data_IF_128852083138
#
_entry.id   IF_128852083138
#
_cell.length_a   1.000
_cell.length_b   1.000
_cell.length_c   1.000
_cell.angle_alpha   90.00
_cell.angle_beta   90.00
_cell.angle_gamma   90.00
#
_symmetry.space_group_name_H-M   'P 1'
#
loop_
_entity.id
_entity.type
_entity.pdbx_description
1 polymer ?
#
# COMPACT_ATOMS: atom_id res chain seq x y z
N UNK A 1 8.16 -6.76 -11.10
CA UNK A 1 8.33 -8.00 -10.18
C UNK A 1 6.38 -8.09 -10.13
N UNK A 2 5.59 -8.80 -10.73
CA UNK A 2 4.15 -8.85 -9.34
C UNK A 2 4.63 -9.33 -7.75
N UNK A 3 3.66 -8.57 -6.92
CA UNK A 3 3.81 -8.68 -5.38
C UNK A 3 2.79 -9.51 -5.12
N UNK A 4 2.23 -9.94 -4.12
CA UNK A 4 1.40 -10.61 -3.26
C UNK A 4 1.02 -8.94 -2.31
N UNK A 5 0.14 -8.66 -2.06
CA UNK A 5 0.14 -7.59 -0.95
C UNK A 5 -0.85 -8.14 0.09
N UNK A 6 -1.07 -7.98 1.62
CA UNK A 6 -1.67 -7.96 2.21
C UNK A 6 -1.78 -6.86 3.32
N UNK A 7 -3.02 -6.02 2.82
CA UNK A 7 -3.29 -4.69 3.62
C UNK A 7 -3.97 -4.76 4.40
N UNK A 8 -3.70 -4.77 5.70
CA UNK A 8 -4.58 -4.90 7.02
C UNK A 8 -4.92 -3.93 7.83
N UNK A 9 -6.03 -3.71 8.06
CA UNK A 9 -6.40 -2.20 8.58
C UNK A 9 -7.73 -2.68 9.83
N UNK A 10 -7.85 -2.95 11.32
CA UNK A 10 -8.72 -3.12 12.25
C UNK A 10 -8.95 -4.65 12.02
N UNK A 11 -9.83 -4.88 11.60
CA UNK A 11 -10.41 -6.34 11.50
C UNK A 11 -10.56 -6.63 9.88
N UNK A 12 -10.51 -5.99 9.04
CA UNK A 12 -10.27 -5.71 7.40
C UNK A 12 -9.05 -6.46 6.77
N UNK A 13 -9.08 -7.08 6.13
CA UNK A 13 -7.85 -7.86 5.68
C UNK A 13 -8.03 -7.66 3.94
N UNK A 14 -7.35 -6.85 2.81
CA UNK A 14 -7.49 -6.70 1.89
C UNK A 14 -6.22 -8.14 1.23
N UNK A 15 -6.42 -8.83 0.12
CA UNK A 15 -5.70 -9.35 -0.47
C UNK A 15 -5.43 -8.83 -2.41
N UNK A 16 -4.36 -7.95 -2.61
CA UNK A 16 -4.13 -7.84 -4.04
C UNK A 16 -2.78 -8.07 -4.44
N UNK A 17 -2.71 -7.57 -5.78
CA UNK A 17 -1.42 -8.17 -6.65
C UNK A 17 -1.51 -6.31 -6.74
N UNK A 18 0.40 -6.56 -7.14
CA UNK A 18 0.65 -4.85 -7.57
C UNK A 18 1.99 -5.36 -8.36
N UNK A 19 2.31 -4.32 -9.09
CA UNK A 19 3.43 -4.29 -9.61
C UNK A 19 4.43 -4.01 -8.42
N UNK A 20 6.11 -4.23 -8.27
CA UNK A 20 6.87 -3.95 -7.46
C UNK A 20 7.34 -2.16 -7.53
N UNK A 21 7.00 -1.54 -8.71
CA UNK A 21 7.32 -0.53 -9.41
C UNK A 21 6.12 0.18 -9.18
N UNK A 22 5.29 -0.18 -8.40
CA UNK A 22 3.80 0.53 -8.29
C UNK A 22 4.21 1.03 -6.83
N UNK A 23 3.34 3.02 -7.05
CA UNK A 23 3.63 3.89 -6.32
C UNK A 23 2.82 3.76 -5.08
N UNK A 24 3.45 4.32 -3.75
CA UNK A 24 2.70 4.17 -2.74
C UNK A 24 1.52 4.60 -2.84
N UNK A 25 1.27 5.88 -4.12
CA UNK A 25 -0.11 6.28 -3.95
C UNK A 25 -1.06 5.97 -4.82
N UNK A 26 0.10 5.03 -5.72
CA UNK A 26 -1.33 3.91 -6.75
C UNK A 26 -1.75 3.05 -5.85
N UNK A 27 -1.25 1.96 -5.16
CA UNK A 27 -1.43 1.56 -3.65
C UNK A 27 -2.71 2.28 -2.92
N UNK A 28 -2.70 3.28 -2.34
CA UNK A 28 -3.86 4.48 -2.06
C UNK A 28 -5.00 3.88 -2.70
N UNK A 29 -4.70 4.55 -4.39
CA UNK A 29 -6.07 4.16 -5.18
C UNK A 29 -6.91 2.91 -4.94
N UNK A 30 -5.94 1.71 -4.59
CA UNK A 30 -6.46 0.43 -4.86
C UNK A 30 -7.30 0.74 -3.37
N UNK A 31 -6.82 0.91 -2.28
CA UNK A 31 -7.50 0.83 -0.98
C UNK A 31 -9.01 1.56 -1.04
N UNK A 32 -8.41 3.31 -1.86
CA UNK A 32 -9.66 3.79 -1.63
C UNK A 32 -10.67 3.14 -2.23
N UNK A 33 -10.61 2.66 -3.57
CA UNK A 33 -11.86 1.72 -4.42
C UNK A 33 -12.59 0.92 -3.66
N UNK A 34 -11.76 0.39 -2.41
CA UNK A 34 -11.85 -0.93 -1.86
C UNK A 34 -13.04 -0.11 -0.09
N UNK A 35 -12.35 1.03 0.41
CA UNK A 35 -12.85 1.30 1.70
C UNK A 35 -13.47 2.94 1.80
N UNK A 36 -13.31 3.79 0.06
CA UNK A 36 -14.40 4.94 0.14
C UNK A 36 -13.88 6.11 0.68
N UNK A 37 -12.43 5.80 1.06
CA UNK A 37 -11.49 6.80 1.89
C UNK A 37 -10.48 7.07 0.70
N UNK A 38 -10.62 8.88 1.01
CA UNK A 38 -9.56 9.53 0.06
C UNK A 38 -7.77 9.09 0.49
N UNK A 39 -7.26 8.98 -0.60
CA UNK A 39 -5.51 8.87 -0.28
C UNK A 39 -5.01 9.60 0.58
N UNK A 40 -5.08 11.02 0.93
CA UNK A 40 -4.43 11.23 1.71
C UNK A 40 -4.78 11.15 3.05
N UNK A 41 -5.95 10.72 3.69
CA UNK A 41 -6.26 10.32 5.06
C UNK A 41 -5.94 8.88 5.23
N UNK A 42 -4.91 8.16 3.95
CA UNK A 42 -4.27 6.97 3.50
C UNK A 42 -3.10 6.85 4.55
N UNK A 43 -2.75 6.20 5.95
CA UNK A 43 -1.15 5.91 5.69
C UNK A 43 -1.16 4.76 5.94
N UNK A 44 -0.05 3.75 5.01
CA UNK A 44 0.25 2.43 4.40
C UNK A 44 1.75 2.47 5.32
N UNK A 45 1.60 1.41 5.72
CA UNK A 45 2.87 0.89 6.76
C UNK A 45 3.58 -0.48 6.53
N UNK A 46 4.76 -0.23 6.41
CA UNK A 46 5.38 -1.92 6.22
C UNK A 46 5.50 -2.27 7.84
N UNK A 47 5.11 -3.93 7.68
CA UNK A 47 5.05 -4.77 8.83
C UNK A 47 6.73 -4.63 9.36
N UNK A 48 6.93 -4.16 10.44
CA UNK A 48 8.24 -4.12 10.99
C UNK A 48 9.03 -2.87 10.47
N UNK A 49 8.74 -1.59 9.89
CA UNK A 49 9.40 -0.66 10.16
C UNK A 49 8.44 0.43 9.82
N UNK A 50 8.83 1.77 10.27
CA UNK A 50 8.63 3.14 10.17
C UNK A 50 8.57 3.62 9.15
N UNK A 51 7.25 2.95 8.21
CA UNK A 51 6.66 4.09 7.66
C UNK A 51 6.87 3.99 6.09
N UNK A 52 5.85 3.60 5.59
CA UNK A 52 5.45 3.44 3.81
C UNK A 52 4.75 4.67 3.54
N UNK A 53 4.76 6.01 3.48
CA UNK A 53 4.15 6.84 3.47
C UNK A 53 4.66 8.23 2.41
N UNK A 54 5.84 7.80 1.81
CA UNK A 54 6.39 9.28 0.84
C UNK A 54 5.52 8.66 -0.83
N UNK A 55 4.46 9.70 -0.76
CA UNK A 55 3.97 9.30 -2.56
C UNK A 55 4.67 9.18 -3.38
N UNK A 56 6.04 9.51 -3.60
CA UNK A 56 6.63 8.87 -4.93
C UNK A 56 7.88 7.97 -4.64
N UNK A 57 7.64 7.18 -3.63
CA UNK A 57 8.54 6.18 -3.30
C UNK A 57 7.58 4.79 -4.16
N UNK A 58 8.63 3.98 -4.58
CA UNK A 58 8.36 2.73 -5.10
C UNK A 58 8.13 1.65 -4.16
N UNK A 59 7.40 0.48 -4.29
CA UNK A 59 7.50 -0.35 -3.38
C UNK A 59 8.41 -1.19 -3.46
N UNK A 60 9.20 -1.90 -4.91
CA UNK A 60 10.30 -2.11 -4.30
C UNK A 60 11.60 -1.82 -3.73
N UNK A 61 11.63 -0.39 -3.59
CA UNK A 61 12.92 0.51 -2.57
C UNK A 61 12.75 0.10 -1.29
N UNK A 62 11.53 -0.52 -1.06
CA UNK A 62 11.26 -0.64 0.37
C UNK A 62 11.56 -2.18 0.82
N UNK A 63 12.03 -3.09 0.01
CA UNK A 63 12.99 -4.23 0.14
C UNK A 63 11.75 -5.40 -0.31
N UNK A 64 11.66 -5.95 -1.63
CA UNK A 64 11.23 -7.31 -1.49
C UNK A 64 12.01 -8.37 -1.00
#
# INVERSE_FOLDING_TARGET
MDVFLMIRRHKTTIFTEAKESSTVLELKRIVQGILHRPPEEQRLYKVGSEGLNRPGGVWGDFGG
#
